data_IF_084432156466
#
_entry.id   IF_084432156466
#
_cell.length_a   1.000
_cell.length_b   1.000
_cell.length_c   1.000
_cell.angle_alpha   90.00
_cell.angle_beta   90.00
_cell.angle_gamma   90.00
#
_symmetry.space_group_name_H-M   'P 1'
#
loop_
_entity.id
_entity.type
_entity.pdbx_description
1 polymer ?
#
# COMPACT_ATOMS: atom_id res chain seq x y z
N UNK A 1 9.94 -42.80 40.04
CA UNK A 1 11.18 -40.99 39.64
C UNK A 1 10.42 -40.74 38.42
N UNK A 2 9.61 -39.89 38.42
CA UNK A 2 8.76 -39.27 37.48
C UNK A 2 9.32 -37.93 36.49
N UNK A 3 9.70 -38.09 35.43
CA UNK A 3 10.82 -36.87 35.01
C UNK A 3 9.72 -35.70 34.63
N UNK A 4 9.39 -34.64 35.31
CA UNK A 4 8.37 -33.43 34.66
C UNK A 4 9.27 -32.81 33.59
N UNK A 5 8.85 -33.35 31.82
CA UNK A 5 8.82 -32.08 31.10
C UNK A 5 8.07 -30.73 31.25
N UNK A 6 8.90 -29.71 31.86
CA UNK A 6 7.87 -28.38 31.78
C UNK A 6 8.15 -27.80 30.67
N UNK A 7 7.46 -27.67 29.60
CA UNK A 7 7.39 -27.16 28.24
C UNK A 7 7.72 -25.70 28.50
N UNK A 8 8.67 -24.67 28.14
CA UNK A 8 8.85 -23.22 28.26
C UNK A 8 8.64 -23.19 26.62
N UNK A 9 6.58 -23.15 26.28
CA UNK A 9 7.02 -23.00 24.24
C UNK A 9 5.84 -21.35 24.83
N UNK A 10 5.93 -20.38 25.65
CA UNK A 10 4.83 -19.37 25.31
C UNK A 10 5.77 -18.01 25.35
N UNK A 11 6.96 -17.73 25.44
CA UNK A 11 7.04 -16.15 25.04
C UNK A 11 6.69 -16.05 23.73
N UNK A 12 7.55 -17.01 22.61
CA UNK A 12 7.57 -16.49 20.96
C UNK A 12 6.12 -16.44 20.55
N UNK A 13 5.04 -17.07 20.80
CA UNK A 13 3.77 -16.97 20.55
C UNK A 13 3.15 -15.65 20.83
N UNK A 14 3.33 -15.62 22.11
CA UNK A 14 2.50 -14.08 22.68
C UNK A 14 3.07 -13.10 21.98
N UNK A 15 4.04 -12.65 21.97
CA UNK A 15 4.52 -12.13 21.19
C UNK A 15 4.58 -11.82 19.73
N UNK A 16 4.20 -13.01 18.89
CA UNK A 16 4.12 -12.87 17.73
C UNK A 16 2.72 -12.85 17.22
N UNK A 17 1.72 -13.28 18.28
CA UNK A 17 0.47 -12.84 18.34
C UNK A 17 0.47 -11.33 18.48
N UNK A 18 0.95 -10.55 19.52
CA UNK A 18 0.67 -8.85 19.86
C UNK A 18 1.08 -8.62 18.50
N UNK A 19 2.56 -8.61 18.32
CA UNK A 19 2.65 -7.82 16.72
C UNK A 19 1.62 -8.11 15.68
N UNK A 20 0.97 -9.32 15.23
CA UNK A 20 -0.30 -9.40 14.15
C UNK A 20 -1.04 -8.87 14.60
N UNK A 21 -1.60 -8.53 16.21
CA UNK A 21 -2.70 -7.74 16.23
C UNK A 21 -2.34 -6.28 16.23
N UNK A 22 -1.06 -5.89 16.47
CA UNK A 22 -0.80 -4.63 16.16
C UNK A 22 -1.23 -3.95 14.84
N UNK A 23 -0.44 -5.01 13.84
CA UNK A 23 -0.66 -5.26 12.20
C UNK A 23 -2.38 -5.23 11.76
N UNK A 24 -2.58 -5.77 12.18
CA UNK A 24 -4.06 -6.03 11.69
C UNK A 24 -4.59 -4.40 12.32
N UNK A 25 -4.68 -3.82 13.54
CA UNK A 25 -5.20 -2.52 14.29
C UNK A 25 -4.80 -1.34 12.85
N UNK A 26 -3.12 -1.55 12.61
CA UNK A 26 -3.07 -0.58 11.07
C UNK A 26 -3.92 -0.60 9.71
N UNK A 27 -3.72 -1.50 9.53
CA UNK A 27 -4.69 -2.00 8.25
C UNK A 27 -5.90 -1.51 8.50
N UNK A 28 -7.00 -2.42 9.40
CA UNK A 28 -7.91 -1.69 9.56
C UNK A 28 -8.55 -0.14 9.47
N UNK A 29 -7.33 0.43 10.24
CA UNK A 29 -7.37 2.18 10.19
C UNK A 29 -7.37 2.51 8.80
N UNK A 30 -6.34 1.99 8.08
CA UNK A 30 -6.29 2.40 6.87
C UNK A 30 -7.40 2.33 5.50
N UNK A 31 -7.71 0.84 5.88
CA UNK A 31 -8.58 0.86 5.11
C UNK A 31 -10.64 1.34 5.54
N UNK A 32 -10.98 1.64 6.74
CA UNK A 32 -11.66 2.34 7.59
C UNK A 32 -11.64 4.21 6.73
N UNK A 33 -10.21 4.60 6.38
CA UNK A 33 -9.99 6.11 5.62
C UNK A 33 -10.06 5.73 4.30
N UNK A 34 -10.01 4.62 3.28
CA UNK A 34 -10.30 4.30 2.15
C UNK A 34 -12.31 4.39 1.94
N UNK A 35 -12.63 3.22 3.28
CA UNK A 35 -13.88 3.49 2.94
C UNK A 35 -14.89 4.47 3.20
N UNK A 36 -14.61 4.91 3.65
CA UNK A 36 -15.21 6.54 3.87
C UNK A 36 -14.68 7.46 2.74
N UNK A 37 -13.78 7.43 2.30
CA UNK A 37 -12.84 7.86 0.76
C UNK A 37 -14.31 7.50 -0.10
N UNK A 38 -14.50 6.30 -0.13
CA UNK A 38 -15.44 5.51 -1.50
C UNK A 38 -16.54 6.08 -1.04
N UNK A 39 -17.37 6.51 -0.13
CA UNK A 39 -18.55 6.59 0.65
C UNK A 39 -18.50 8.02 -0.04
N UNK A 40 -17.70 8.86 -0.42
CA UNK A 40 -17.99 10.17 -1.19
C UNK A 40 -16.90 11.15 0.31
N UNK A 41 -16.57 11.07 1.43
CA UNK A 41 -16.00 11.98 2.42
C UNK A 41 -14.36 12.19 1.27
N UNK A 42 -14.16 13.73 1.89
CA UNK A 42 -12.59 14.20 1.50
C UNK A 42 -11.89 14.13 2.61
N UNK A 43 -10.75 13.31 1.98
CA UNK A 43 -9.54 12.31 3.10
C UNK A 43 -9.25 13.68 4.26
N UNK A 44 -8.86 14.59 3.47
CA UNK A 44 -8.22 16.27 3.99
C UNK A 44 -9.40 16.55 5.22
N UNK A 45 -10.65 15.95 5.15
CA UNK A 45 -11.96 16.69 6.52
C UNK A 45 -12.32 15.54 7.27
N UNK A 46 -11.54 14.04 6.94
CA UNK A 46 -11.78 13.37 8.07
C UNK A 46 -11.10 13.28 9.20
N UNK A 47 -12.05 13.29 10.54
CA UNK A 47 -11.49 13.43 11.63
C UNK A 47 -10.83 11.94 12.07
N UNK A 48 -10.21 11.67 13.27
CA UNK A 48 -9.73 10.57 14.23
C UNK A 48 -10.72 9.61 14.18
N UNK A 49 -11.54 10.60 15.21
CA UNK A 49 -12.92 9.86 15.50
C UNK A 49 -13.84 8.96 14.77
N UNK A 50 -14.16 9.84 13.62
CA UNK A 50 -14.73 9.24 12.30
C UNK A 50 -14.27 7.67 11.82
N UNK A 51 -12.43 7.76 11.17
CA UNK A 51 -11.82 6.45 11.60
C UNK A 51 -11.36 5.51 12.26
N UNK A 52 -11.97 5.91 13.55
CA UNK A 52 -11.67 4.84 14.40
C UNK A 52 -12.63 4.18 14.48
N UNK A 53 -14.16 4.77 14.38
CA UNK A 53 -15.40 3.95 14.36
C UNK A 53 -15.50 3.15 13.53
N UNK A 54 -15.14 4.01 12.43
CA UNK A 54 -15.21 3.05 10.89
C UNK A 54 -14.25 1.68 11.10
N UNK A 55 -13.38 1.77 11.38
CA UNK A 55 -12.43 0.51 11.82
C UNK A 55 -12.35 -0.17 13.35
N UNK A 56 -13.79 0.52 14.34
CA UNK A 56 -14.21 -0.49 14.92
C UNK A 56 -12.94 -0.13 16.24
N UNK A 57 -12.47 0.25 16.72
CA UNK A 57 -11.51 0.56 17.20
C UNK A 57 -11.50 1.94 18.25
N UNK A 58 -10.79 2.23 19.54
CA UNK A 58 -11.09 3.22 20.31
C UNK A 58 -9.98 4.00 19.88
N UNK A 59 -10.50 5.91 19.92
CA UNK A 59 -9.67 6.79 19.27
C UNK A 59 -8.43 6.21 20.15
N UNK A 60 -7.79 6.19 20.64
CA UNK A 60 -6.45 5.71 21.79
C UNK A 60 -5.80 4.81 21.21
N UNK A 61 -6.19 4.07 20.10
CA UNK A 61 -5.62 2.79 19.50
C UNK A 61 -5.22 3.78 18.30
N UNK A 62 -5.53 4.94 17.42
CA UNK A 62 -5.06 5.48 16.67
C UNK A 62 -3.52 6.32 16.28
N UNK A 63 -3.32 6.41 17.95
CA UNK A 63 -2.16 7.20 17.98
C UNK A 63 -1.08 6.09 18.47
N UNK A 64 -1.25 5.06 18.39
CA UNK A 64 -0.62 4.16 18.59
C UNK A 64 0.38 3.55 17.43
N UNK A 65 -0.11 4.28 16.07
CA UNK A 65 -0.15 3.53 14.81
C UNK A 65 -0.16 4.53 13.62
N UNK A 66 -0.41 5.78 14.20
CA UNK A 66 0.20 7.30 13.27
C UNK A 66 -0.69 8.63 14.18
N UNK A 67 0.45 9.69 13.96
CA UNK A 67 0.19 10.75 14.85
C UNK A 67 -0.60 11.44 14.50
N UNK A 68 -0.95 11.54 13.33
CA UNK A 68 -2.37 12.40 12.74
C UNK A 68 -2.59 11.46 11.27
N UNK A 69 -4.05 12.35 11.00
CA UNK A 69 -4.41 11.64 9.50
C UNK A 69 -3.15 11.87 8.33
N UNK A 70 -2.42 12.47 8.19
CA UNK A 70 -1.87 12.75 7.26
C UNK A 70 -0.90 11.73 7.25
N UNK A 71 -0.65 11.07 8.06
CA UNK A 71 0.76 10.50 8.83
C UNK A 71 -0.14 8.95 7.88
N UNK A 72 -1.18 8.46 7.89
CA UNK A 72 -2.33 7.40 7.81
C UNK A 72 -2.27 7.63 5.60
N UNK A 73 -2.27 8.85 5.69
CA UNK A 73 -2.30 8.97 4.50
C UNK A 73 -1.29 8.39 3.33
N UNK A 74 -0.15 9.47 4.37
CA UNK A 74 1.07 9.06 3.69
C UNK A 74 1.78 7.55 3.72
N UNK A 75 1.23 6.63 4.35
CA UNK A 75 1.15 5.22 4.41
C UNK A 75 0.77 4.32 3.67
N UNK A 76 -1.10 4.70 3.44
CA UNK A 76 -1.56 4.44 2.08
C UNK A 76 -1.00 4.90 0.93
N UNK A 77 -0.26 5.89 0.35
CA UNK A 77 0.50 6.40 -0.28
C UNK A 77 1.88 5.29 -0.84
N UNK A 78 2.39 5.03 0.30
CA UNK A 78 3.65 3.94 0.38
C UNK A 78 2.71 2.31 0.33
N UNK A 79 2.16 2.04 0.98
CA UNK A 79 1.81 0.25 0.64
C UNK A 79 1.35 0.49 -0.66
N UNK A 80 0.29 1.25 -1.12
CA UNK A 80 0.02 1.29 -2.52
C UNK A 80 0.74 1.22 -3.91
N UNK A 81 2.05 1.62 -3.47
CA UNK A 81 3.11 2.09 -4.22
C UNK A 81 4.46 1.25 -3.91
N UNK A 82 4.60 0.38 -3.07
CA UNK A 82 5.60 -0.56 -2.71
C UNK A 82 4.44 -1.88 -3.51
N UNK A 83 3.05 -2.65 -3.40
CA UNK A 83 2.79 -3.23 -4.11
C UNK A 83 2.45 -3.12 -5.49
N UNK A 84 2.10 -1.96 -5.84
CA UNK A 84 1.67 -2.03 -7.79
C UNK A 84 3.24 -2.05 -7.92
N UNK A 85 4.44 -1.68 -7.59
CA UNK A 85 5.60 -1.83 -7.88
C UNK A 85 6.47 -3.38 -8.16
N UNK A 86 5.85 -3.67 -7.06
CA UNK A 86 6.47 -5.63 -6.75
C UNK A 86 5.80 -5.69 -8.02
N UNK A 87 4.65 -6.19 -7.84
CA UNK A 87 3.67 -6.53 -8.87
C UNK A 87 3.77 -6.43 -10.56
N UNK A 88 4.14 -5.43 -10.88
CA UNK A 88 4.62 -5.02 -12.24
C UNK A 88 6.01 -5.59 -12.47
N UNK A 89 6.84 -5.31 -11.57
CA UNK A 89 8.34 -6.14 -11.73
C UNK A 89 7.97 -7.16 -11.85
N UNK A 90 7.63 -8.02 -11.04
CA UNK A 90 7.17 -9.68 -11.32
C UNK A 90 6.57 -10.08 -13.18
N UNK A 91 5.51 -9.09 -13.19
CA UNK A 91 5.07 -9.37 -14.46
C UNK A 91 6.13 -9.17 -15.97
N UNK A 92 7.17 -8.22 -15.66
CA UNK A 92 8.19 -7.78 -16.43
C UNK A 92 9.44 -8.84 -16.39
N UNK A 93 9.57 -9.62 -15.48
CA UNK A 93 10.49 -10.56 -15.37
C UNK A 93 9.85 -11.87 -16.10
N UNK A 94 8.41 -12.43 -15.95
CA UNK A 94 7.79 -13.05 -16.96
C UNK A 94 8.30 -13.32 -17.95
N UNK A 95 9.60 -13.79 -18.50
CA UNK A 95 10.08 -14.63 -19.53
C UNK A 95 9.47 -14.34 -20.92
N UNK A 96 9.18 -13.30 -21.00
CA UNK A 96 7.75 -13.28 -22.31
C UNK A 96 8.17 -12.46 -23.50
N UNK A 97 7.93 -12.97 -25.09
CA UNK A 97 8.48 -11.89 -25.98
C UNK A 97 8.22 -10.30 -25.68
N UNK A 98 8.68 -9.48 -25.82
CA UNK A 98 8.76 -7.75 -26.04
C UNK A 98 7.05 -7.37 -25.62
N UNK A 99 6.51 -7.97 -26.67
CA UNK A 99 4.80 -7.00 -26.69
C UNK A 99 3.58 -7.56 -26.25
N UNK A 100 3.99 -9.28 -25.97
CA UNK A 100 3.35 -9.88 -24.90
C UNK A 100 3.67 -9.27 -23.34
N UNK A 101 5.04 -9.12 -23.10
CA UNK A 101 5.12 -8.69 -21.94
C UNK A 101 4.57 -7.33 -21.57
N UNK A 102 4.52 -6.40 -22.42
CA UNK A 102 3.86 -4.92 -22.41
C UNK A 102 2.25 -5.27 -21.82
N UNK A 103 1.95 -6.05 -23.08
CA UNK A 103 0.30 -6.62 -22.58
C UNK A 103 0.02 -7.02 -21.26
N UNK A 104 1.21 -8.24 -20.90
CA UNK A 104 0.55 -8.98 -19.79
C UNK A 104 0.88 -7.31 -18.67
N UNK A 105 2.02 -6.67 -18.47
CA UNK A 105 2.30 -5.88 -17.17
C UNK A 105 0.38 -4.98 -17.21
N UNK A 106 -0.05 -4.53 -18.40
CA UNK A 106 -0.84 -3.84 -18.89
C UNK A 106 -1.97 -4.56 -18.12
N UNK A 107 -1.83 -5.88 -18.44
CA UNK A 107 -3.46 -6.67 -18.09
C UNK A 107 -3.43 -6.61 -16.15
N UNK A 108 -2.18 -6.76 -16.02
CA UNK A 108 -1.90 -6.60 -14.38
C UNK A 108 -2.38 -5.69 -13.79
N UNK A 109 -1.96 -4.26 -14.35
CA UNK A 109 -1.84 -3.10 -13.97
C UNK A 109 -3.68 -2.74 -13.92
N UNK A 110 -4.17 -2.80 -14.83
CA UNK A 110 -5.79 -2.94 -15.30
C UNK A 110 -6.61 -3.53 -14.25
N UNK A 111 -6.32 -4.85 -13.80
CA UNK A 111 -6.27 -6.16 -13.18
C UNK A 111 -6.30 -5.31 -11.50
N UNK A 112 -5.24 -5.05 -10.89
CA UNK A 112 -5.02 -4.63 -9.78
C UNK A 112 -5.70 -3.08 -9.84
N UNK A 113 -5.71 -2.05 -10.45
CA UNK A 113 -6.64 -1.05 -10.41
C UNK A 113 -8.79 -1.16 -9.89
N UNK A 114 -8.54 -2.75 -11.00
CA UNK A 114 -10.40 -3.19 -10.05
C UNK A 114 -10.67 -3.41 -9.15
N UNK A 115 -8.96 -4.22 -8.53
CA UNK A 115 -9.32 -5.03 -7.06
C UNK A 115 -8.87 -3.62 -6.07
N UNK A 116 -8.23 -2.76 -6.31
CA UNK A 116 -7.55 -1.52 -4.99
C UNK A 116 -8.63 0.08 -5.76
N UNK A 117 -9.64 -0.43 -6.12
CA UNK A 117 -9.89 0.92 -7.07
C UNK A 117 -10.33 2.01 -5.66
N UNK A 118 -10.27 2.12 -4.39
CA UNK A 118 -10.69 3.01 -3.20
C UNK A 118 -9.40 3.76 -3.14
N UNK A 119 -8.62 2.85 -3.14
CA UNK A 119 -7.07 3.44 -2.82
C UNK A 119 -7.00 4.44 -4.25
N UNK A 120 -7.37 3.66 -5.54
CA UNK A 120 -6.98 4.55 -6.84
C UNK A 120 -7.56 5.73 -6.82
N UNK A 121 -8.97 5.71 -6.01
CA UNK A 121 -10.21 6.75 -5.54
C UNK A 121 -9.33 7.86 -4.72
N UNK A 122 -9.01 7.11 -3.83
CA UNK A 122 -8.13 7.84 -3.15
C UNK A 122 -6.79 8.79 -3.66
N UNK A 123 -6.07 7.96 -3.87
CA UNK A 123 -4.83 8.81 -5.07
C UNK A 123 -5.44 9.74 -5.87
N UNK A 124 -6.04 9.31 -6.84
CA UNK A 124 -6.61 10.58 -7.57
C UNK A 124 -7.16 11.66 -6.85
N UNK A 125 -8.23 11.63 -5.87
CA UNK A 125 -8.40 12.62 -5.76
C UNK A 125 -7.29 13.74 -4.67
N UNK A 126 -5.95 12.95 -3.69
CA UNK A 126 -5.53 13.47 -3.03
C UNK A 126 -4.18 13.83 -3.79
N UNK A 127 -4.07 13.83 -4.79
CA UNK A 127 -3.01 14.02 -5.78
C UNK A 127 -3.51 15.52 -5.98
N UNK A 128 -4.58 15.69 -6.65
CA UNK A 128 -4.66 17.80 -6.56
C UNK A 128 -5.43 18.46 -5.34
N UNK A 129 -5.99 17.94 -4.45
CA UNK A 129 -7.11 18.05 -3.72
C UNK A 129 -6.11 18.12 -1.91
N UNK A 130 -5.37 16.85 -1.90
CA UNK A 130 -4.70 16.76 -0.72
C UNK A 130 -3.66 17.56 -0.12
N UNK A 131 -3.67 17.37 0.83
CA UNK A 131 -2.54 18.33 1.57
C UNK A 131 -1.08 18.14 0.78
N UNK A 132 -0.05 19.42 0.84
CA UNK A 132 0.92 19.08 0.62
C UNK A 132 1.93 18.45 0.28
N UNK A 133 2.05 17.44 2.21
CA UNK A 133 2.82 16.42 2.04
C UNK A 133 2.27 14.93 0.95
N UNK A 134 0.79 14.71 0.69
CA UNK A 134 0.62 13.91 0.25
C UNK A 134 0.65 14.20 -0.92
N UNK A 135 0.22 15.11 -1.72
CA UNK A 135 0.81 15.94 -3.06
C UNK A 135 2.14 15.56 -3.69
N UNK A 136 3.44 15.89 -2.73
CA UNK A 136 4.52 15.46 -3.15
C UNK A 136 4.98 13.73 -2.78
N UNK A 137 3.89 13.06 -1.73
CA UNK A 137 4.00 11.47 -1.69
C UNK A 137 3.88 10.95 -2.87
N UNK A 138 2.66 11.64 -3.34
CA UNK A 138 2.18 10.66 -4.61
C UNK A 138 2.97 11.16 -5.80
N UNK A 139 3.68 12.78 -6.16
CA UNK A 139 4.54 12.72 -7.10
C UNK A 139 5.82 12.07 -7.13
N UNK A 140 6.15 11.46 -5.99
CA UNK A 140 7.18 10.95 -5.49
C UNK A 140 7.22 9.31 -6.12
N UNK A 141 6.15 8.59 -5.84
CA UNK A 141 5.66 7.17 -5.68
C UNK A 141 5.37 7.45 -7.38
N UNK A 142 4.82 8.27 -8.40
CA UNK A 142 4.86 8.09 -9.66
C UNK A 142 6.42 8.09 -10.38
N UNK A 143 7.47 9.30 -9.92
CA UNK A 143 8.28 9.17 -10.16
C UNK A 143 9.22 8.06 -10.05
N UNK A 144 9.18 7.23 -8.84
CA UNK A 144 9.83 6.05 -9.08
C UNK A 144 9.42 4.93 -9.61
N UNK A 145 8.36 5.08 -9.84
CA UNK A 145 7.63 4.02 -10.86
C UNK A 145 7.92 4.19 -12.24
N UNK A 146 8.17 5.35 -12.97
CA UNK A 146 8.61 5.94 -14.07
C UNK A 146 9.78 5.54 -14.35
N UNK A 147 10.95 5.61 -13.03
CA UNK A 147 12.22 5.05 -13.39
C UNK A 147 12.73 3.92 -13.35
N UNK A 148 11.79 3.17 -12.19
CA UNK A 148 12.01 1.71 -12.04
C UNK A 148 11.29 1.14 -13.32
N UNK A 149 10.23 1.55 -14.54
CA UNK A 149 10.03 0.68 -15.68
C UNK A 149 10.92 1.33 -16.23
N UNK A 150 10.96 2.58 -17.11
CA UNK A 150 12.09 2.82 -18.09
C UNK A 150 13.71 2.05 -17.72
N UNK A 151 14.45 1.61 -16.54
CA UNK A 151 15.49 1.18 -16.36
C UNK A 151 14.75 -0.38 -16.61
N UNK A 152 13.72 -1.06 -16.27
CA UNK A 152 13.68 -2.08 -16.67
C UNK A 152 13.44 -2.65 -17.98
N UNK A 153 12.54 -1.74 -19.05
CA UNK A 153 12.82 -1.86 -20.22
C UNK A 153 13.78 -1.70 -20.75
N UNK A 154 15.05 -0.84 -20.66
CA UNK A 154 16.14 -0.48 -21.29
C UNK A 154 16.87 -2.16 -20.70
N UNK A 155 17.25 -2.59 -19.69
CA UNK A 155 18.08 -3.74 -19.14
C UNK A 155 17.49 -5.01 -20.29
N UNK A 156 15.94 -5.03 -20.30
CA UNK A 156 15.30 -6.12 -21.19
C UNK A 156 15.44 -5.96 -22.68
N UNK A 157 16.07 -4.55 -23.04
CA UNK A 157 16.67 -4.28 -24.60
C UNK A 157 15.03 -4.23 -25.40
N UNK A 158 14.11 -3.73 -25.20
CA UNK A 158 12.78 -4.19 -26.08
C UNK A 158 12.62 -2.81 -26.80
N UNK A 159 13.61 -2.15 -26.36
CA UNK A 159 13.37 -0.95 -27.79
C UNK A 159 14.65 -0.57 -27.87
N UNK A 160 15.29 -0.90 -28.96
CA UNK A 160 17.04 -1.15 -29.15
C UNK A 160 17.62 0.23 -29.79
N UNK A 161 16.39 1.46 -30.12
CA UNK A 161 16.81 2.29 -30.90
C UNK A 161 16.67 3.60 -29.64
N UNK A 162 15.80 3.30 -28.54
CA UNK A 162 16.12 4.36 -27.27
C UNK A 162 17.20 4.57 -26.71
N UNK A 163 18.20 4.20 -26.99
CA UNK A 163 19.36 4.46 -26.12
C UNK A 163 20.25 5.47 -26.60
N UNK A 164 19.98 7.20 -25.78
CA UNK A 164 20.70 7.93 -26.17
C UNK A 164 20.86 7.85 -24.41
#
# INVERSE_FOLDING_TARGET
MRTRLSAATKPVDETQARVRRKEQTRQNLMQAALTLVGNGSSFTALGIREITREAGVVPTAFYRHFKTTDELGLALVEDGGITLRRLLREARQASLPGEDMIRHSVSVFVTYLKQHHLEWRFISSERSGGSQSLRNAIRNEIAHFTNEMASDLRLLNIFPGLST
#
